data_IF_944455059331
#
_entry.id   IF_944455059331
#
_cell.length_a   1.000
_cell.length_b   1.000
_cell.length_c   1.000
_cell.angle_alpha   90.00
_cell.angle_beta   90.00
_cell.angle_gamma   90.00
#
_symmetry.space_group_name_H-M   'P 1'
#
loop_
_entity.id
_entity.type
_entity.pdbx_description
1 polymer ?
#
# COMPACT_ATOMS: atom_id res chain seq x y z
N UNK A 1 26.77 -8.27 -33.16
CA UNK A 1 27.45 -8.99 -32.30
C UNK A 1 27.33 -8.83 -30.61
N UNK A 2 26.29 -9.99 -30.39
CA UNK A 2 25.74 -9.47 -29.29
C UNK A 2 26.20 -10.04 -27.86
N UNK A 3 26.17 -9.57 -27.25
CA UNK A 3 26.62 -9.67 -25.70
C UNK A 3 26.07 -10.17 -24.70
N UNK A 4 26.35 -11.71 -25.26
CA UNK A 4 25.35 -12.48 -23.86
C UNK A 4 25.97 -12.53 -22.43
N UNK A 5 25.68 -11.46 -21.74
CA UNK A 5 25.86 -11.72 -20.04
C UNK A 5 25.66 -12.85 -19.74
N UNK A 6 26.41 -13.79 -19.54
CA UNK A 6 25.59 -14.88 -18.41
C UNK A 6 26.66 -14.53 -17.43
N UNK A 7 24.71 -14.26 -16.65
CA UNK A 7 24.91 -14.44 -14.90
C UNK A 7 26.05 -15.20 -14.55
N UNK A 8 26.99 -14.97 -13.40
CA UNK A 8 27.43 -15.62 -12.69
C UNK A 8 26.69 -16.15 -11.65
N UNK A 9 26.36 -17.11 -11.53
CA UNK A 9 25.78 -17.82 -10.29
C UNK A 9 26.70 -18.46 -9.88
N UNK A 10 26.61 -18.28 -8.44
CA UNK A 10 27.88 -18.67 -7.16
C UNK A 10 28.15 -19.81 -7.09
N UNK A 11 29.11 -20.26 -8.28
CA UNK A 11 29.72 -21.06 -8.14
C UNK A 11 30.22 -21.59 -7.00
N UNK A 12 30.16 -22.46 -6.27
CA UNK A 12 30.98 -22.94 -5.00
C UNK A 12 31.83 -24.42 -5.36
N UNK A 13 33.17 -22.69 -5.66
CA UNK A 13 34.26 -23.34 -6.48
C UNK A 13 34.90 -24.65 -5.47
N UNK A 14 34.48 -25.51 -4.76
CA UNK A 14 34.44 -27.12 -4.65
C UNK A 14 34.44 -27.98 -5.70
N UNK A 15 33.10 -27.93 -6.55
CA UNK A 15 33.20 -29.30 -7.65
C UNK A 15 34.53 -28.84 -8.46
N UNK A 16 34.45 -27.66 -8.97
CA UNK A 16 35.30 -27.56 -10.36
C UNK A 16 36.79 -27.64 -10.27
N UNK A 17 37.47 -27.70 -9.05
CA UNK A 17 38.89 -28.19 -8.48
C UNK A 17 39.03 -29.55 -8.46
N UNK A 18 38.07 -30.15 -7.86
CA UNK A 18 38.30 -31.87 -7.39
C UNK A 18 37.94 -32.35 -8.77
N UNK A 19 37.07 -31.88 -10.01
CA UNK A 19 36.94 -32.34 -11.29
C UNK A 19 38.35 -32.30 -12.17
N UNK A 20 38.84 -31.43 -12.24
CA UNK A 20 39.91 -30.66 -13.04
C UNK A 20 41.44 -30.88 -12.58
N UNK A 21 41.62 -31.34 -11.41
CA UNK A 21 42.95 -31.47 -11.08
C UNK A 21 44.00 -29.58 -11.10
N UNK A 22 43.15 -28.63 -10.98
CA UNK A 22 43.67 -27.38 -11.71
C UNK A 22 43.60 -26.37 -10.24
N UNK A 23 45.10 -25.75 -10.17
CA UNK A 23 45.52 -25.14 -9.11
C UNK A 23 44.41 -23.83 -8.87
N UNK A 24 44.15 -23.32 -8.21
CA UNK A 24 42.94 -21.92 -7.46
C UNK A 24 43.25 -21.12 -7.99
N UNK A 25 45.19 -20.64 -8.47
CA UNK A 25 45.47 -19.61 -9.24
C UNK A 25 44.92 -19.37 -10.73
N UNK A 26 45.08 -20.70 -10.95
CA UNK A 26 44.97 -20.73 -12.47
C UNK A 26 43.40 -20.73 -13.05
N UNK A 27 42.94 -21.04 -11.89
CA UNK A 27 41.28 -21.03 -12.27
C UNK A 27 41.28 -20.03 -11.87
N UNK A 28 41.37 -18.82 -10.76
CA UNK A 28 41.59 -17.22 -10.97
C UNK A 28 41.36 -16.95 -12.19
N UNK A 29 42.71 -16.82 -12.78
CA UNK A 29 43.11 -16.31 -13.61
C UNK A 29 42.18 -16.97 -15.01
N UNK A 30 41.41 -18.27 -15.01
CA UNK A 30 40.78 -18.08 -16.34
C UNK A 30 39.37 -17.32 -15.92
N UNK A 31 38.88 -17.07 -14.64
CA UNK A 31 37.86 -16.61 -14.36
C UNK A 31 37.43 -15.37 -14.04
N UNK A 32 38.87 -14.40 -14.65
CA UNK A 32 38.89 -13.12 -14.33
C UNK A 32 38.89 -12.41 -12.56
N UNK A 33 38.68 -13.52 -11.88
CA UNK A 33 38.49 -13.33 -10.83
C UNK A 33 39.67 -13.32 -9.74
N UNK A 34 39.56 -12.18 -8.57
CA UNK A 34 40.49 -12.14 -7.34
C UNK A 34 40.58 -13.41 -6.69
N UNK A 35 41.97 -14.16 -6.24
CA UNK A 35 41.70 -15.09 -5.59
C UNK A 35 41.34 -14.80 -3.94
N UNK A 36 41.22 -13.56 -3.30
CA UNK A 36 40.45 -13.24 -1.58
C UNK A 36 39.15 -13.28 -2.46
N UNK A 37 38.71 -12.95 -3.39
CA UNK A 37 37.21 -13.37 -3.40
C UNK A 37 36.66 -14.54 -3.43
N UNK A 38 37.23 -15.73 -3.74
CA UNK A 38 37.41 -16.89 -3.94
C UNK A 38 37.61 -17.60 -2.59
N UNK A 39 38.24 -17.34 -1.52
CA UNK A 39 37.97 -17.53 -0.31
C UNK A 39 37.43 -16.80 0.75
N UNK A 40 36.44 -15.83 0.18
CA UNK A 40 35.54 -15.22 0.87
C UNK A 40 34.29 -16.19 1.18
N UNK A 41 34.27 -16.39 2.77
CA UNK A 41 33.67 -17.11 3.10
C UNK A 41 32.13 -15.82 3.35
N UNK A 42 30.98 -16.65 2.68
CA UNK A 42 30.23 -15.56 3.17
C UNK A 42 29.60 -16.07 4.46
N UNK A 43 29.96 -14.47 5.68
CA UNK A 43 29.60 -14.87 6.71
C UNK A 43 27.70 -14.00 6.39
N UNK A 44 27.10 -14.81 6.58
CA UNK A 44 25.58 -14.30 6.92
C UNK A 44 25.24 -13.41 8.06
N UNK A 45 24.78 -12.72 8.13
CA UNK A 45 24.43 -11.63 9.66
C UNK A 45 23.48 -13.04 10.34
N UNK A 46 23.90 -13.16 11.43
CA UNK A 46 22.86 -13.95 12.71
C UNK A 46 21.24 -13.51 12.40
N UNK A 47 20.81 -12.33 12.31
CA UNK A 47 19.87 -12.22 11.94
C UNK A 47 18.98 -12.11 10.67
N UNK A 48 19.75 -12.70 9.69
CA UNK A 48 19.05 -13.42 8.22
C UNK A 48 18.11 -13.87 8.26
N UNK A 49 18.21 -15.25 8.88
CA UNK A 49 16.71 -16.33 8.98
C UNK A 49 15.43 -15.74 9.52
N UNK A 50 16.03 -14.89 10.72
CA UNK A 50 14.52 -14.40 11.40
C UNK A 50 13.87 -13.49 9.83
N UNK A 51 14.49 -12.44 9.66
CA UNK A 51 14.21 -11.30 8.83
C UNK A 51 13.86 -12.17 7.25
N UNK A 52 14.10 -13.29 7.07
CA UNK A 52 13.49 -14.12 5.71
C UNK A 52 12.16 -14.50 6.25
N UNK A 53 12.03 -15.03 7.68
CA UNK A 53 11.21 -15.72 7.95
C UNK A 53 9.85 -14.26 7.89
N UNK A 54 10.38 -13.23 8.42
CA UNK A 54 8.90 -12.39 8.60
C UNK A 54 8.96 -11.28 7.58
N UNK A 55 10.04 -11.54 6.47
CA UNK A 55 9.36 -10.93 4.89
C UNK A 55 8.28 -11.72 4.62
N UNK A 56 8.58 -13.38 4.59
CA UNK A 56 7.66 -14.17 4.00
C UNK A 56 6.46 -14.24 4.93
N UNK A 57 5.92 -13.88 5.85
CA UNK A 57 4.97 -13.71 6.66
C UNK A 57 4.09 -12.55 5.64
N UNK A 58 4.90 -11.25 5.86
CA UNK A 58 4.34 -10.37 5.84
C UNK A 58 3.72 -10.51 4.12
N UNK A 59 4.74 -10.64 3.31
CA UNK A 59 4.25 -11.02 2.25
C UNK A 59 2.78 -12.27 1.75
N UNK A 60 3.07 -12.81 2.46
CA UNK A 60 1.74 -13.83 2.55
C UNK A 60 0.71 -13.56 2.91
N UNK A 61 0.46 -12.07 4.16
CA UNK A 61 -0.63 -11.55 4.82
C UNK A 61 -0.95 -10.31 4.37
N UNK A 62 0.11 -9.36 2.98
CA UNK A 62 -0.22 -8.48 1.91
C UNK A 62 0.15 -9.22 0.87
N UNK A 63 -0.61 -9.99 0.37
CA UNK A 63 0.04 -10.18 -1.27
C UNK A 63 0.13 -9.58 -1.84
N UNK A 64 -0.63 -8.44 -2.18
CA UNK A 64 -0.47 -7.33 -3.30
C UNK A 64 0.68 -5.97 -2.17
N UNK A 65 1.62 -6.11 -1.70
CA UNK A 65 2.87 -5.06 -1.18
C UNK A 65 3.80 -5.71 -1.65
N UNK A 66 4.87 -4.55 -2.55
CA UNK A 66 6.04 -5.37 -2.65
C UNK A 66 7.18 -5.35 -2.10
N UNK A 67 8.39 -5.70 -2.08
CA UNK A 67 9.43 -5.67 -0.90
C UNK A 67 9.74 -3.73 -0.13
N UNK A 68 9.64 -3.07 -1.07
CA UNK A 68 9.24 -1.68 -0.47
C UNK A 68 8.24 -1.90 0.85
N UNK A 69 7.29 -1.59 0.09
CA UNK A 69 6.18 -1.35 1.48
C UNK A 69 6.24 -2.50 2.42
N UNK A 70 7.05 -3.73 2.20
CA UNK A 70 7.20 -4.83 3.40
C UNK A 70 8.27 -4.52 4.11
N UNK A 71 9.39 -3.85 3.74
CA UNK A 71 10.48 -3.26 4.35
C UNK A 71 9.87 -2.48 5.41
N UNK A 72 8.93 -1.25 5.12
CA UNK A 72 8.56 -0.06 5.70
C UNK A 72 7.66 -0.77 6.99
N UNK A 73 7.20 -2.07 6.39
CA UNK A 73 6.12 -2.69 7.74
C UNK A 73 7.35 -3.04 8.82
N UNK A 74 8.85 -3.55 8.40
CA UNK A 74 9.65 -4.26 8.81
C UNK A 74 10.17 -3.08 10.07
N UNK A 75 10.35 -1.74 9.26
CA UNK A 75 11.00 -0.69 10.04
C UNK A 75 10.11 -0.18 11.04
N UNK A 76 8.74 -0.71 10.71
CA UNK A 76 7.71 -0.19 11.98
C UNK A 76 7.79 -1.28 13.13
N UNK A 77 7.78 -2.48 12.70
CA UNK A 77 8.14 -3.72 13.31
C UNK A 77 9.64 -3.45 14.75
N UNK A 78 10.31 -2.53 14.03
CA UNK A 78 11.98 -2.46 15.07
C UNK A 78 12.94 -2.58 14.41
N UNK A 79 12.99 -3.31 12.96
CA UNK A 79 13.53 -3.96 12.49
C UNK A 79 14.71 -2.48 11.38
N UNK A 80 15.84 -2.68 12.01
CA UNK A 80 17.10 -1.63 11.34
C UNK A 80 17.67 -2.27 10.03
N UNK A 81 16.55 -2.20 8.62
CA UNK A 81 17.27 -2.50 7.63
C UNK A 81 16.87 -1.44 6.37
N UNK A 82 17.55 -2.10 5.52
CA UNK A 82 17.79 -0.81 4.10
C UNK A 82 16.90 -2.19 3.73
N UNK A 83 16.27 -1.17 1.94
CA UNK A 83 15.86 -1.63 1.01
C UNK A 83 16.09 -2.87 0.12
N UNK A 84 17.32 -2.58 -0.01
CA UNK A 84 18.70 -3.18 -0.69
C UNK A 84 18.52 -5.11 -0.11
N UNK A 85 18.33 -4.57 1.34
CA UNK A 85 18.51 -6.01 1.70
C UNK A 85 17.07 -6.75 1.50
N UNK A 86 16.37 -6.06 2.01
CA UNK A 86 15.25 -6.96 1.77
C UNK A 86 14.60 -7.06 0.31
N UNK A 87 15.20 -6.68 -0.94
CA UNK A 87 14.92 -6.84 -2.10
C UNK A 87 16.01 -7.84 -2.86
N UNK A 88 17.16 -7.84 -1.42
CA UNK A 88 17.97 -9.29 -2.36
C UNK A 88 17.01 -10.61 -1.61
N UNK A 89 16.49 -10.73 -0.41
CA UNK A 89 16.18 -11.85 -0.15
C UNK A 89 14.56 -12.04 -0.54
N UNK A 90 13.95 -11.14 -0.60
CA UNK A 90 12.52 -11.18 -1.78
C UNK A 90 13.11 -12.28 -3.09
N UNK A 91 13.83 -11.71 -4.08
CA UNK A 91 14.37 -12.46 -5.02
C UNK A 91 14.81 -13.40 -4.65
N UNK A 92 15.43 -14.03 -3.49
CA UNK A 92 16.13 -15.16 -3.51
C UNK A 92 14.97 -15.71 -3.05
N UNK A 93 14.04 -15.76 -2.36
CA UNK A 93 12.94 -16.58 -1.97
C UNK A 93 11.41 -16.48 -3.22
N UNK A 94 12.19 -15.63 -4.05
CA UNK A 94 11.03 -16.19 -5.11
C UNK A 94 9.89 -15.40 -4.94
N UNK A 95 9.54 -14.28 -4.25
CA UNK A 95 8.44 -13.95 -4.00
C UNK A 95 8.08 -12.53 -5.06
N UNK A 96 6.55 -12.93 -5.67
CA UNK A 96 6.22 -11.68 -6.43
C UNK A 96 5.03 -11.28 -5.91
N UNK A 97 4.55 -10.03 -6.60
CA UNK A 97 3.85 -9.00 -6.39
C UNK A 97 2.73 -9.50 -7.53
N UNK A 98 1.38 -10.09 -7.94
CA UNK A 98 0.75 -10.17 -8.60
C UNK A 98 0.87 -9.19 -9.46
N UNK A 99 0.56 -9.23 -11.26
CA UNK A 99 0.67 -8.30 -12.20
C UNK A 99 -0.60 -7.21 -11.82
N UNK A 100 -0.38 -6.00 -11.76
CA UNK A 100 -1.09 -4.85 -11.91
C UNK A 100 -2.12 -5.08 -13.09
N UNK A 101 -3.30 -5.30 -13.14
CA UNK A 101 -4.42 -5.45 -14.27
C UNK A 101 -3.61 -3.70 -15.58
N UNK A 102 -3.87 -4.62 -17.06
CA UNK A 102 -3.16 -3.26 -17.42
C UNK A 102 -4.02 -2.29 -17.53
N UNK A 103 -3.39 -0.56 -17.70
CA UNK A 103 -3.99 0.34 -17.67
C UNK A 103 -5.15 0.27 -19.32
N UNK A 104 -5.90 0.93 -19.34
CA UNK A 104 -6.99 1.07 -20.22
C UNK A 104 -6.83 1.82 -21.04
N UNK A 105 -5.86 2.74 -22.11
CA UNK A 105 -5.25 3.65 -22.57
C UNK A 105 -6.40 4.61 -21.42
N UNK A 106 -4.97 5.66 -21.34
CA UNK A 106 -5.85 7.20 -21.20
C UNK A 106 -5.38 8.04 -22.21
N UNK A 107 -6.31 8.78 -22.50
CA UNK A 107 -6.02 9.98 -23.32
C UNK A 107 -5.70 11.03 -22.36
N UNK A 108 -4.80 11.42 -21.93
CA UNK A 108 -3.86 12.44 -21.86
C UNK A 108 -4.14 13.58 -22.35
N UNK A 109 -4.32 14.84 -22.28
CA UNK A 109 -3.91 16.05 -23.32
C UNK A 109 -2.79 16.71 -22.52
N UNK A 110 -2.08 16.43 -22.63
CA UNK A 110 -0.74 16.86 -21.79
C UNK A 110 -0.65 18.59 -22.57
N UNK A 111 -1.22 19.41 -22.91
CA UNK A 111 -1.90 20.72 -23.50
C UNK A 111 -1.56 21.92 -21.97
N UNK A 112 -2.08 21.28 -20.84
CA UNK A 112 -1.85 22.74 -20.00
C UNK A 112 -2.88 22.65 -19.67
N UNK A 113 -4.43 21.80 -20.52
CA UNK A 113 -5.92 22.54 -20.53
C UNK A 113 -6.65 22.22 -19.46
N UNK A 114 -5.70 20.99 -18.69
CA UNK A 114 -6.58 20.43 -17.30
C UNK A 114 -6.10 21.26 -16.19
N UNK A 115 -7.08 22.43 -16.07
CA UNK A 115 -6.77 22.83 -14.81
C UNK A 115 -7.69 22.42 -13.60
N UNK A 116 -6.55 21.49 -12.67
CA UNK A 116 -7.34 21.14 -11.88
C UNK A 116 -7.17 21.76 -10.41
N UNK A 117 -8.23 21.76 -9.73
CA UNK A 117 -8.01 22.11 -7.99
C UNK A 117 -7.43 21.02 -7.27
N UNK A 118 -5.94 21.65 -6.95
CA UNK A 118 -5.38 21.16 -5.91
C UNK A 118 -5.30 21.32 -4.36
N UNK A 119 -5.12 20.65 -3.89
CA UNK A 119 -5.48 20.34 -2.51
C UNK A 119 -4.15 20.95 -2.03
N UNK A 120 -4.51 22.32 -1.13
CA UNK A 120 -3.32 22.69 -0.24
C UNK A 120 -3.21 22.30 1.11
N UNK A 121 -4.38 22.03 1.61
CA UNK A 121 -3.98 22.02 3.23
C UNK A 121 -5.35 20.60 3.63
N UNK A 122 -5.10 20.40 4.83
CA UNK A 122 -6.18 19.25 5.27
C UNK A 122 -7.64 19.62 5.26
N UNK A 123 -8.06 19.06 4.81
CA UNK A 123 -9.78 19.73 4.90
C UNK A 123 -10.21 20.58 3.56
N UNK A 124 -8.92 20.56 2.44
CA UNK A 124 -9.06 21.74 2.07
C UNK A 124 -10.26 20.95 0.68
N UNK A 125 -9.89 20.01 0.09
CA UNK A 125 -10.78 19.04 -0.93
C UNK A 125 -11.40 18.03 -0.67
N UNK A 126 -12.36 17.40 -0.14
CA UNK A 126 -13.03 15.85 -0.01
C UNK A 126 -13.19 15.58 -1.06
N UNK A 127 -13.17 14.28 -1.55
CA UNK A 127 -13.41 13.51 -2.76
C UNK A 127 -14.71 12.35 -2.22
N UNK A 128 -15.85 12.32 -2.80
CA UNK A 128 -16.27 10.87 -2.42
C UNK A 128 -16.63 10.33 -3.73
N UNK A 129 -17.38 8.91 -4.09
CA UNK A 129 -17.33 8.17 -5.30
C UNK A 129 -18.01 7.08 -4.36
N UNK A 130 -18.81 6.14 -5.19
CA UNK A 130 -19.45 5.07 -4.92
C UNK A 130 -18.86 3.82 -5.41
N UNK A 131 -18.79 2.55 -4.66
CA UNK A 131 -18.07 1.63 -5.65
C UNK A 131 -19.13 0.36 -4.88
N UNK A 132 -19.07 -0.41 -6.11
CA UNK A 132 -20.53 -1.52 -5.73
C UNK A 132 -19.45 -2.65 -6.12
N UNK A 133 -19.90 -4.06 -5.11
CA UNK A 133 -20.03 -5.25 -5.09
C UNK A 133 -20.43 -6.19 -4.85
N UNK A 134 -20.54 -7.35 -4.87
CA UNK A 134 -21.50 -8.45 -4.30
C UNK A 134 -20.74 -9.52 -3.44
N UNK A 135 -22.26 -9.88 -2.30
CA UNK A 135 -22.26 -11.10 -1.23
C UNK A 135 -21.86 -12.15 -2.55
N UNK A 136 -21.77 -12.93 -1.32
CA UNK A 136 -21.56 -14.51 -2.41
C UNK A 136 -22.91 -15.04 -2.73
N UNK A 137 -24.03 -14.87 -2.20
CA UNK A 137 -25.21 -15.02 -2.39
C UNK A 137 -25.71 -13.83 -3.94
N UNK A 138 -25.15 -13.73 -4.28
CA UNK A 138 -24.83 -12.65 -5.85
C UNK A 138 -25.56 -11.20 -5.45
N UNK A 139 -25.77 -10.70 -4.06
CA UNK A 139 -26.95 -9.62 -4.22
C UNK A 139 -25.95 -8.25 -3.84
N UNK A 140 -26.24 -7.66 -4.81
CA UNK A 140 -25.23 -6.10 -5.14
C UNK A 140 -25.32 -5.24 -3.25
N UNK A 141 -24.26 -4.66 -3.17
CA UNK A 141 -23.83 -4.01 -2.18
C UNK A 141 -23.15 -2.68 -2.58
N UNK A 142 -23.41 -1.35 -1.99
CA UNK A 142 -22.66 -0.31 -1.94
C UNK A 142 -21.91 0.37 -1.05
N UNK A 143 -20.61 0.76 -1.31
CA UNK A 143 -20.04 1.47 -0.72
C UNK A 143 -19.93 3.19 -1.16
N UNK A 144 -19.84 3.91 0.34
CA UNK A 144 -20.05 5.49 -0.06
C UNK A 144 -18.19 5.43 0.50
N UNK A 145 -17.65 6.08 -0.13
CA UNK A 145 -15.80 6.10 -0.18
C UNK A 145 -15.75 8.02 0.39
N UNK A 146 -15.25 8.50 1.46
CA UNK A 146 -14.73 9.64 1.24
C UNK A 146 -13.69 9.77 1.74
N UNK A 147 -12.85 10.72 0.95
CA UNK A 147 -11.27 10.59 1.12
C UNK A 147 -10.98 12.68 1.08
N UNK A 148 -10.08 12.49 1.86
CA UNK A 148 -9.45 14.02 2.18
C UNK A 148 -8.12 14.04 0.77
N UNK A 149 -8.34 14.53 0.20
CA UNK A 149 -7.35 14.79 -1.43
C UNK A 149 -5.78 15.22 -0.42
N UNK A 150 -5.47 16.03 0.25
CA UNK A 150 -4.50 16.47 0.88
C UNK A 150 -3.34 15.35 1.58
N UNK A 151 -4.31 14.97 2.60
CA UNK A 151 -3.46 13.76 3.67
C UNK A 151 -3.68 12.07 2.73
N UNK A 152 -4.34 12.21 1.96
CA UNK A 152 -4.79 10.40 1.14
C UNK A 152 -5.78 9.80 2.63
N UNK A 153 -6.19 10.80 3.63
CA UNK A 153 -7.16 9.84 4.37
C UNK A 153 -8.62 9.63 3.79
N UNK A 154 -8.67 8.15 4.14
CA UNK A 154 -10.30 7.75 3.70
C UNK A 154 -10.81 7.84 5.23
N UNK A 155 -11.54 8.91 5.29
CA UNK A 155 -12.49 9.79 6.36
C UNK A 155 -13.71 8.45 6.71
N UNK A 156 -14.14 7.89 5.58
CA UNK A 156 -15.11 7.05 5.45
C UNK A 156 -15.49 5.80 4.67
N UNK A 157 -16.16 4.56 4.68
CA UNK A 157 -16.68 4.09 4.01
C UNK A 157 -17.89 3.70 4.55
N UNK A 158 -18.88 3.91 4.23
CA UNK A 158 -20.64 3.53 4.11
C UNK A 158 -20.64 2.28 3.29
N UNK A 159 -20.92 1.52 4.40
CA UNK A 159 -21.53 -0.16 3.58
C UNK A 159 -23.05 -0.36 3.38
N UNK A 160 -24.08 -0.06 2.91
CA UNK A 160 -24.90 -0.49 2.76
C UNK A 160 -25.69 -1.38 1.04
N UNK A 161 -26.95 -2.27 1.54
CA UNK A 161 -27.45 -3.00 0.33
C UNK A 161 -28.29 -1.61 -0.33
N UNK A 162 -28.33 -0.65 -0.23
CA UNK A 162 -28.78 0.96 -1.02
C UNK A 162 -28.59 2.01 -0.28
N UNK A 163 -27.80 2.79 -1.20
CA UNK A 163 -27.53 4.40 -0.10
C UNK A 163 -27.79 5.03 -0.95
N UNK A 164 -28.99 6.14 -0.46
CA UNK A 164 -29.41 7.15 -1.10
C UNK A 164 -28.94 8.41 -0.60
N UNK A 165 -29.52 9.33 -1.12
CA UNK A 165 -28.61 11.06 -0.53
C UNK A 165 -29.16 11.05 0.48
N UNK A 166 -29.97 10.84 1.12
CA UNK A 166 -30.00 11.34 3.01
C UNK A 166 -28.47 10.53 3.44
N UNK A 167 -28.16 9.02 3.05
CA UNK A 167 -26.98 8.51 3.79
C UNK A 167 -25.75 9.18 3.30
N UNK A 168 -25.27 9.77 2.69
CA UNK A 168 -24.39 10.53 1.96
C UNK A 168 -24.65 11.89 2.77
N UNK A 169 -25.62 12.19 2.78
CA UNK A 169 -25.62 13.56 3.93
C UNK A 169 -25.36 13.12 5.06
N UNK A 170 -26.26 12.47 5.99
CA UNK A 170 -25.45 12.23 6.72
C UNK A 170 -24.17 11.30 7.37
N UNK A 171 -23.44 10.93 6.07
CA UNK A 171 -21.88 10.70 6.24
C UNK A 171 -21.02 11.95 6.03
N UNK A 172 -21.65 12.65 5.45
CA UNK A 172 -21.10 14.26 5.25
C UNK A 172 -21.32 15.41 6.45
N UNK A 173 -22.46 15.10 7.25
CA UNK A 173 -22.57 15.51 8.41
C UNK A 173 -22.01 15.09 9.40
N UNK A 174 -21.96 13.93 9.38
CA UNK A 174 -21.07 13.02 10.72
C UNK A 174 -19.60 13.73 10.62
N UNK A 175 -19.16 13.86 9.41
CA UNK A 175 -17.34 14.04 9.56
C UNK A 175 -17.43 15.91 9.41
N UNK A 176 -18.33 16.47 9.17
CA UNK A 176 -18.33 17.70 9.43
C UNK A 176 -18.48 17.97 11.00
N UNK A 177 -19.29 17.50 11.58
CA UNK A 177 -18.85 17.49 13.11
C UNK A 177 -17.30 17.23 13.64
N UNK A 178 -16.94 15.63 13.18
CA UNK A 178 -15.42 15.30 13.75
C UNK A 178 -14.49 15.77 13.26
N UNK A 179 -14.71 16.52 11.69
CA UNK A 179 -13.39 16.93 11.30
C UNK A 179 -13.42 18.12 10.81
N UNK A 180 -14.24 18.99 11.10
CA UNK A 180 -14.78 20.09 10.36
C UNK A 180 -14.88 20.58 9.22
N UNK A 181 -15.61 21.54 8.85
CA UNK A 181 -16.32 21.82 7.26
C UNK A 181 -14.98 22.05 6.55
N UNK A 182 -15.21 20.78 5.31
CA UNK A 182 -13.91 21.07 4.12
C UNK A 182 -14.27 22.63 3.24
N UNK A 183 -13.41 23.03 2.81
CA UNK A 183 -13.16 24.18 1.73
C UNK A 183 -13.76 23.62 0.49
N UNK A 184 -13.81 22.48 -0.19
CA UNK A 184 -14.44 22.06 -1.58
C UNK A 184 -14.94 20.66 -1.73
N UNK A 185 -16.08 19.80 -1.83
CA UNK A 185 -16.47 18.84 -1.84
C UNK A 185 -16.46 18.28 -3.27
N UNK A 186 -15.70 17.19 -4.07
CA UNK A 186 -15.71 16.58 -5.25
C UNK A 186 -16.28 15.33 -5.11
N UNK A 187 -17.28 15.38 -6.44
CA UNK A 187 -18.11 13.70 -6.58
C UNK A 187 -18.35 13.92 -8.27
N UNK A 188 -17.65 12.57 -8.59
CA UNK A 188 -18.86 12.58 -10.08
C UNK A 188 -20.13 12.88 -10.10
N UNK A 189 -20.59 13.18 -11.03
CA UNK A 189 -21.83 13.21 -11.82
C UNK A 189 -22.50 11.87 -11.79
N UNK A 190 -22.89 11.41 -10.35
CA UNK A 190 -23.33 10.06 -10.37
C UNK A 190 -25.00 10.10 -10.96
N UNK A 191 -25.80 9.07 -10.41
CA UNK A 191 -27.17 8.95 -10.56
C UNK A 191 -27.77 10.20 -10.50
N UNK A 192 -28.17 11.29 -11.57
CA UNK A 192 -28.62 12.55 -11.40
C UNK A 192 -29.43 13.01 -10.05
N UNK A 193 -30.30 12.43 -9.82
CA UNK A 193 -31.43 12.57 -8.47
C UNK A 193 -30.88 12.40 -7.35
N UNK A 194 -29.31 11.57 -7.00
CA UNK A 194 -28.62 11.79 -5.58
C UNK A 194 -27.74 12.83 -4.89
N UNK A 195 -26.92 13.33 -6.83
CA UNK A 195 -26.40 14.38 -6.89
C UNK A 195 -26.86 15.63 -6.87
N UNK A 196 -27.85 16.24 -7.06
CA UNK A 196 -29.16 16.79 -7.28
C UNK A 196 -29.08 17.46 -5.63
N UNK A 197 -29.89 16.57 -4.67
CA UNK A 197 -30.21 16.46 -3.55
C UNK A 197 -29.02 17.11 -2.69
N UNK A 198 -27.86 15.99 -2.94
CA UNK A 198 -26.64 16.34 -2.41
C UNK A 198 -26.07 17.80 -2.21
N UNK A 199 -25.90 18.10 -3.45
CA UNK A 199 -24.96 19.62 -4.27
C UNK A 199 -25.99 20.55 -3.67
N UNK A 200 -27.95 20.50 -3.37
CA UNK A 200 -28.85 21.54 -2.91
C UNK A 200 -28.23 21.77 -1.40
N UNK A 201 -27.98 20.44 -0.59
CA UNK A 201 -27.63 20.33 1.00
C UNK A 201 -25.95 20.88 0.83
N UNK A 202 -24.87 20.69 0.39
CA UNK A 202 -23.86 21.26 0.12
C UNK A 202 -23.99 22.81 0.18
N UNK A 203 -24.73 23.32 -0.78
CA UNK A 203 -24.62 24.44 -1.08
C UNK A 203 -25.53 25.09 0.08
N UNK A 204 -26.49 25.05 0.70
CA UNK A 204 -27.30 24.99 2.04
C UNK A 204 -26.30 25.47 2.81
N UNK A 205 -24.87 24.48 3.06
CA UNK A 205 -24.37 24.90 3.86
C UNK A 205 -23.55 25.51 3.95
N UNK A 206 -23.25 26.08 2.68
CA UNK A 206 -21.81 27.15 2.44
C UNK A 206 -20.86 26.79 2.18
N UNK A 207 -20.76 24.93 1.42
CA UNK A 207 -19.45 24.91 1.02
C UNK A 207 -19.11 25.06 -0.25
N UNK A 208 -18.40 25.06 -1.19
CA UNK A 208 -17.93 24.92 -2.63
C UNK A 208 -17.93 23.91 -3.14
N UNK A 209 -18.75 23.47 -3.81
CA UNK A 209 -18.81 22.00 -4.71
C UNK A 209 -17.50 22.42 -5.60
N UNK A 210 -16.66 21.50 -5.82
CA UNK A 210 -15.82 21.34 -7.19
C UNK A 210 -16.00 20.03 -7.57
N UNK A 211 -16.63 21.08 -8.87
CA UNK A 211 -17.37 20.38 -10.20
C UNK A 211 -16.44 19.67 -10.90
N UNK A 212 -16.92 18.25 -11.37
CA UNK A 212 -15.89 17.73 -12.33
C UNK A 212 -16.67 18.25 -13.20
N UNK A 213 -16.17 18.70 -14.76
CA UNK A 213 -16.34 18.83 -16.01
C UNK A 213 -16.42 17.60 -16.46
N UNK A 214 -17.66 17.69 -17.03
CA UNK A 214 -18.38 16.17 -18.41
C UNK A 214 -17.20 16.20 -19.11
N UNK A 215 -16.37 14.66 -18.97
CA UNK A 215 -15.41 14.44 -19.77
C UNK A 215 -14.17 14.48 -19.11
N UNK A 216 -14.72 14.59 -17.90
CA UNK A 216 -13.14 15.13 -16.93
C UNK A 216 -12.63 14.38 -16.51
N UNK A 217 -12.54 13.02 -15.98
CA UNK A 217 -12.31 11.65 -14.99
C UNK A 217 -11.10 12.05 -14.47
N UNK A 218 -10.29 12.31 -14.96
CA UNK A 218 -9.10 12.95 -14.68
C UNK A 218 -8.74 13.85 -13.28
N UNK A 219 -10.09 14.62 -12.99
CA UNK A 219 -10.35 15.38 -11.71
C UNK A 219 -10.21 14.76 -10.65
N UNK A 220 -11.18 13.53 -10.71
CA UNK A 220 -11.32 12.54 -9.75
C UNK A 220 -10.10 11.83 -8.97
N UNK A 221 -9.03 11.55 -9.75
CA UNK A 221 -7.77 10.57 -9.84
C UNK A 221 -7.75 10.29 -8.48
N UNK A 222 -7.82 10.80 -7.40
CA UNK A 222 -7.92 10.65 -6.01
C UNK A 222 -8.29 9.74 -5.45
N UNK A 223 -9.79 9.61 -5.73
CA UNK A 223 -10.51 8.76 -5.56
C UNK A 223 -10.51 8.31 -6.11
N UNK A 224 -10.59 7.80 -7.72
CA UNK A 224 -10.20 6.47 -8.43
C UNK A 224 -9.58 5.89 -7.56
N UNK A 225 -7.97 6.31 -7.44
CA UNK A 225 -6.97 5.98 -6.94
C UNK A 225 -7.22 5.00 -5.90
N UNK A 226 -7.92 5.42 -4.50
CA UNK A 226 -8.38 5.01 -3.67
C UNK A 226 -8.96 3.73 -3.85
N UNK A 227 -10.20 3.83 -4.61
CA UNK A 227 -11.35 2.74 -5.00
C UNK A 227 -10.56 1.51 -5.90
N UNK A 228 -9.35 1.48 -6.80
CA UNK A 228 -8.49 0.49 -7.19
C UNK A 228 -8.00 0.00 -6.30
N UNK A 229 -7.06 0.80 -4.97
CA UNK A 229 -6.45 0.17 -4.26
C UNK A 229 -7.44 -0.70 -3.58
N UNK A 230 -8.85 -0.03 -2.64
CA UNK A 230 -9.68 -1.08 -2.23
C UNK A 230 -9.91 -2.32 -3.03
N UNK A 231 -10.45 -2.33 -4.25
CA UNK A 231 -10.54 -3.54 -5.00
C UNK A 231 -9.19 -4.42 -4.91
N UNK A 232 -8.11 -3.69 -5.36
CA UNK A 232 -7.18 -4.35 -5.31
C UNK A 232 -6.44 -5.12 -4.42
N UNK A 233 -6.87 -4.39 -3.25
CA UNK A 233 -5.64 -4.94 -2.08
C UNK A 233 -7.19 -5.79 -0.97
N UNK A 234 -8.10 -5.81 -1.27
CA UNK A 234 -9.13 -6.42 -0.51
C UNK A 234 -10.55 -7.10 -1.38
N UNK A 235 -11.07 -6.54 -2.02
CA UNK A 235 -12.48 -6.71 -2.60
C UNK A 235 -12.03 -8.09 -3.68
N UNK A 236 -11.16 -8.04 -4.47
CA UNK A 236 -10.82 -9.22 -5.41
C UNK A 236 -10.45 -10.06 -4.52
N UNK A 237 -9.74 -10.10 -3.24
CA UNK A 237 -9.46 -11.48 -2.63
C UNK A 237 -10.12 -12.06 -1.40
N UNK A 238 -11.10 -11.60 -1.66
CA UNK A 238 -12.45 -11.46 -0.37
C UNK A 238 -13.92 -12.15 -1.33
N UNK A 239 -14.13 -13.11 0.22
CA UNK A 239 -15.75 -13.65 -0.56
C UNK A 239 -16.28 -12.84 0.86
N UNK A 240 -17.11 -12.08 0.48
CA UNK A 240 -18.18 -11.53 1.81
C UNK A 240 -19.50 -12.87 1.34
N UNK A 241 -19.87 -13.48 2.84
CA UNK A 241 -20.98 -13.93 2.88
C UNK A 241 -22.57 -13.12 3.77
N UNK A 242 -22.37 -12.68 4.31
CA UNK A 242 -23.26 -11.48 4.46
C UNK A 242 -22.50 -10.04 4.32
N UNK A 243 -23.66 -9.34 4.38
CA UNK A 243 -23.30 -7.68 4.89
C UNK A 243 -22.87 -6.94 5.41
N UNK A 244 -23.17 -7.88 6.97
CA UNK A 244 -22.37 -7.26 8.20
C UNK A 244 -20.77 -7.91 8.22
N UNK A 245 -20.72 -8.97 7.70
CA UNK A 245 -19.22 -9.33 7.33
C UNK A 245 -18.24 -8.14 6.46
N UNK A 246 -19.22 -7.94 5.71
CA UNK A 246 -17.98 -6.68 4.54
C UNK A 246 -17.99 -5.65 5.35
N UNK A 247 -19.02 -4.83 5.96
CA UNK A 247 -19.03 -3.62 7.02
C UNK A 247 -17.91 -3.81 8.31
N UNK A 248 -17.76 -5.34 8.72
CA UNK A 248 -16.54 -5.28 9.71
C UNK A 248 -15.65 -5.28 8.99
N UNK A 249 -15.10 -5.99 7.32
CA UNK A 249 -13.80 -6.45 6.88
C UNK A 249 -13.53 -5.25 6.10
N UNK A 250 -14.45 -4.12 5.67
CA UNK A 250 -14.09 -2.90 4.91
C UNK A 250 -13.86 -2.06 5.96
N UNK A 251 -14.22 -2.18 7.05
CA UNK A 251 -14.10 -0.88 8.40
C UNK A 251 -12.66 -1.05 8.70
N UNK A 252 -12.44 -2.43 8.56
CA UNK A 252 -10.85 -2.87 9.37
C UNK A 252 -9.98 -2.59 8.29
N UNK A 253 -10.01 -2.68 6.92
CA UNK A 253 -9.03 -2.52 5.89
C UNK A 253 -9.32 -0.91 5.95
N UNK A 254 -9.92 -0.24 5.79
CA UNK A 254 -10.29 1.35 6.35
C UNK A 254 -9.66 1.98 7.34
N UNK A 255 -9.38 1.09 8.31
CA UNK A 255 -8.62 1.74 9.75
C UNK A 255 -6.69 1.20 9.33
N UNK A 256 -6.77 0.08 8.56
CA UNK A 256 -5.36 -0.84 8.17
C UNK A 256 -4.65 0.66 6.95
N UNK A 257 -5.42 0.85 6.33
CA UNK A 257 -5.42 2.14 5.38
C UNK A 257 -4.52 3.37 5.86
N UNK A 258 -5.27 3.87 6.73
CA UNK A 258 -5.01 5.04 7.65
C UNK A 258 -3.96 4.86 8.48
N UNK A 259 -3.69 4.10 9.38
CA UNK A 259 -2.71 4.11 10.33
C UNK A 259 -1.29 2.94 9.96
N UNK A 260 -1.37 2.17 8.93
CA UNK A 260 -0.47 0.84 8.93
C UNK A 260 -0.11 1.36 7.61
N UNK A 261 -0.72 1.05 6.50
CA UNK A 261 -0.22 0.69 5.16
C UNK A 261 0.38 1.95 4.96
N UNK A 262 1.63 1.59 4.04
CA UNK A 262 2.15 2.59 3.19
C UNK A 262 2.15 2.97 2.24
N UNK A 263 2.20 4.45 2.35
CA UNK A 263 1.76 5.11 1.23
C UNK A 263 3.27 5.61 0.37
N UNK A 264 3.00 5.58 -0.96
CA UNK A 264 4.63 5.90 -1.51
C UNK A 264 4.14 7.04 -1.69
N UNK A 265 3.07 7.43 -1.94
CA UNK A 265 3.18 9.40 -2.23
C UNK A 265 3.50 10.07 -0.65
N UNK A 266 3.28 9.56 0.34
CA UNK A 266 3.81 9.93 1.76
C UNK A 266 4.97 9.72 2.22
N UNK A 267 5.84 9.37 1.36
CA UNK A 267 7.28 8.84 1.81
C UNK A 267 7.01 7.30 2.38
N UNK A 268 6.54 7.09 2.42
CA UNK A 268 5.64 5.05 2.83
C UNK A 268 5.04 5.53 4.48
N UNK A 269 4.69 6.69 4.63
CA UNK A 269 3.99 6.89 5.86
C UNK A 269 2.39 6.81 5.97
N UNK A 270 2.03 6.97 6.20
CA UNK A 270 0.09 6.11 6.40
C UNK A 270 -0.64 7.56 6.56
N UNK A 271 -1.60 8.07 6.07
CA UNK A 271 -2.35 8.46 6.26
C UNK A 271 -2.24 9.66 7.10
N UNK A 272 -2.66 8.52 8.35
CA UNK A 272 -3.70 9.51 9.39
C UNK A 272 -2.33 9.06 10.84
N UNK A 273 -1.36 9.68 10.32
CA UNK A 273 -0.38 9.63 11.61
C UNK A 273 -0.62 9.59 13.56
N UNK A 274 -1.67 10.56 13.36
CA UNK A 274 -2.27 10.86 14.66
C UNK A 274 -3.15 10.35 15.03
N UNK A 275 -3.85 9.51 14.87
CA UNK A 275 -4.20 7.86 14.94
C UNK A 275 -3.88 7.33 15.79
N UNK A 276 -3.34 7.37 16.93
CA UNK A 276 -2.31 6.39 17.83
C UNK A 276 -3.15 4.72 18.01
N UNK A 277 -2.90 4.11 16.80
CA UNK A 277 -3.41 2.83 16.70
C UNK A 277 -2.24 2.32 17.44
N UNK A 278 -1.71 1.62 18.30
CA UNK A 278 -0.51 1.08 18.34
C UNK A 278 -0.13 0.13 17.54
N UNK A 279 0.96 0.43 16.99
CA UNK A 279 0.89 -0.28 15.21
C UNK A 279 1.15 -2.08 15.68
N UNK A 280 1.56 -1.88 17.03
CA UNK A 280 1.23 -3.59 17.15
C UNK A 280 0.33 -4.59 18.27
N UNK A 281 -1.38 -3.43 17.71
CA UNK A 281 -2.74 -4.10 18.43
C UNK A 281 -3.14 -4.41 16.64
N UNK A 282 -2.76 -3.92 16.03
CA UNK A 282 -3.33 -4.47 14.70
C UNK A 282 -2.66 -5.26 13.82
N UNK A 283 -1.24 -5.71 14.21
CA UNK A 283 -0.19 -6.95 13.79
C UNK A 283 -0.40 -8.52 14.31
N UNK A 284 -0.54 -9.58 13.36
CA UNK A 284 -0.79 -10.78 13.44
C UNK A 284 -0.17 -11.00 15.15
N UNK A 285 -0.99 -12.25 15.63
CA UNK A 285 -0.08 -12.48 16.97
C UNK A 285 0.94 -13.06 17.10
N UNK A 286 1.88 -13.56 15.30
CA UNK A 286 2.67 -14.24 15.25
C UNK A 286 3.96 -13.16 15.20
N UNK A 287 3.42 -12.02 14.53
CA UNK A 287 4.43 -11.29 14.28
C UNK A 287 4.37 -10.05 15.74
N UNK A 288 3.54 -10.22 16.97
CA UNK A 288 3.85 -9.50 17.85
C UNK A 288 4.79 -10.10 19.35
N UNK A 289 5.31 -11.42 18.78
CA UNK A 289 6.32 -12.12 19.37
C UNK A 289 7.52 -11.73 18.73
N UNK A 290 7.60 -11.28 17.60
CA UNK A 290 8.82 -11.01 16.60
C UNK A 290 9.59 -9.45 17.29
N UNK A 291 9.03 -8.83 18.20
CA UNK A 291 9.78 -7.51 18.72
C UNK A 291 11.19 -8.14 19.43
N UNK A 292 12.03 -7.58 18.77
CA UNK A 292 13.50 -7.10 19.36
C UNK A 292 13.28 -7.59 20.74
N UNK A 293 13.64 -8.38 21.62
CA UNK A 293 14.25 -8.25 22.94
C UNK A 293 15.17 -6.92 23.28
N UNK A 294 14.46 -6.72 24.16
CA UNK A 294 14.85 -5.67 24.58
C UNK A 294 16.02 -5.04 25.44
N UNK A 295 17.41 -6.24 24.91
CA UNK A 295 18.36 -6.35 25.20
C UNK A 295 19.35 -5.75 24.65
N UNK A 296 19.49 -4.56 23.94
CA UNK A 296 20.37 -3.43 23.73
C UNK A 296 20.72 -2.61 24.44
N UNK A 297 20.33 -3.09 25.99
CA UNK A 297 20.78 -2.52 27.09
C UNK A 297 22.24 -2.38 27.43
N UNK A 298 22.99 -1.83 27.25
CA UNK A 298 24.46 -1.25 27.76
C UNK A 298 25.27 -1.91 27.78
N UNK A 299 26.35 -1.57 26.73
CA UNK A 299 27.90 -2.16 26.59
C UNK A 299 27.96 -2.14 28.37
N UNK A 300 28.54 -2.29 29.10
CA UNK A 300 29.50 -2.16 30.36
C UNK A 300 30.65 -1.31 29.84
N UNK A 301 30.73 -0.13 29.62
CA UNK A 301 32.32 0.58 29.92
C UNK A 301 32.98 0.13 31.04
N UNK A 302 33.86 -0.39 29.96
CA UNK A 302 35.36 -0.79 30.44
C UNK A 302 35.78 0.43 31.28
N UNK A 303 36.52 0.38 32.44
CA UNK A 303 37.31 1.55 33.29
C UNK A 303 39.02 0.99 32.79
#
# INVERSE_FOLDING_TARGET
>A
MSKTYLKSDHFHGGGSRAQLHVSERRTCAALGQHRSTQRKVPRGRDDEQRLTADIIELARQYGRYGYRKVAELLRQAGWIINDKRVERIWRREGLKVPPKQSKRGRLWLADGSCIRLRPQQRNHVWAYDFVEDRTHDGRKYRMLNVLDEFTHECLAIRVGRKLKAVDVIDVLSDLFILRGIPGHIRSDNGPEFVAEAVQEWIAAVGIKTAYIERGSPWENGYIESFNARLRDELLNGEIFYSLREAQIVIESWRRHYNTIRPHASLGFKPPAPEVFVPAFAAWPAALRRAAPPATLAKRPTLN
#
